data_IF_365173689192
#
_entry.id   IF_365173689192
#
_cell.length_a   1.000
_cell.length_b   1.000
_cell.length_c   1.000
_cell.angle_alpha   90.00
_cell.angle_beta   90.00
_cell.angle_gamma   90.00
#
_symmetry.space_group_name_H-M   'P 1'
#
loop_
_entity.id
_entity.type
_entity.pdbx_description
1 polymer ?
#
# COMPACT_ATOMS: atom_id res chain seq x y z
N UNK A 1 39.96 80.04 2.50
CA UNK A 1 38.67 79.27 1.84
C UNK A 1 38.88 78.05 1.45
N UNK A 2 38.32 77.19 2.86
CA UNK A 2 38.20 75.49 2.47
C UNK A 2 37.16 75.17 2.16
N UNK A 3 37.00 74.55 0.81
CA UNK A 3 36.14 73.88 0.44
C UNK A 3 35.83 72.37 1.42
N UNK A 4 34.55 72.06 1.82
CA UNK A 4 34.66 71.02 2.35
C UNK A 4 33.96 69.58 1.03
N UNK A 5 34.25 68.40 1.00
CA UNK A 5 33.90 67.68 -0.03
C UNK A 5 33.04 66.94 0.75
N UNK A 6 31.83 66.96 0.47
CA UNK A 6 30.74 65.95 0.70
C UNK A 6 30.80 64.69 0.55
N UNK A 7 31.37 63.41 1.08
CA UNK A 7 31.04 62.10 0.52
C UNK A 7 29.97 61.64 0.31
N UNK A 8 29.02 61.19 -0.30
CA UNK A 8 27.87 60.81 -0.90
C UNK A 8 28.09 59.21 -0.31
N UNK A 9 27.29 58.73 0.56
CA UNK A 9 26.76 57.52 1.27
C UNK A 9 26.42 56.92 -0.10
N UNK A 10 27.67 55.62 -0.37
CA UNK A 10 27.29 54.40 -1.47
C UNK A 10 25.86 53.64 -0.83
N UNK A 11 24.58 53.98 -0.97
CA UNK A 11 23.54 52.88 -0.82
C UNK A 11 24.28 51.21 -1.41
N UNK A 12 23.95 50.14 -0.12
CA UNK A 12 24.49 48.71 -1.04
C UNK A 12 23.52 48.39 -2.23
N UNK A 13 24.32 47.91 -2.95
CA UNK A 13 23.18 47.20 -4.15
C UNK A 13 23.27 46.12 -3.61
N UNK A 14 21.86 45.70 -3.41
CA UNK A 14 21.01 44.53 -3.22
C UNK A 14 20.93 43.80 -4.71
N UNK A 15 22.45 42.25 -4.84
CA UNK A 15 22.74 42.17 -5.88
C UNK A 15 21.38 40.80 -5.84
N UNK A 16 20.53 40.70 -6.62
CA UNK A 16 19.56 39.59 -6.59
C UNK A 16 20.65 38.22 -6.67
N UNK A 17 20.00 37.28 -6.31
CA UNK A 17 20.99 36.24 -6.50
C UNK A 17 20.90 35.97 -7.81
N UNK A 18 21.79 35.17 -8.90
CA UNK A 18 21.52 34.85 -10.41
C UNK A 18 20.54 33.96 -10.22
N UNK A 19 20.17 33.56 -11.27
CA UNK A 19 18.68 32.70 -11.85
C UNK A 19 19.57 31.17 -11.42
N UNK A 20 20.50 31.02 -11.76
CA UNK A 20 21.39 29.60 -11.68
C UNK A 20 21.26 28.83 -10.46
N UNK A 21 21.30 30.17 -8.79
CA UNK A 21 20.78 29.56 -8.00
C UNK A 21 19.90 29.37 -7.42
N UNK A 22 18.67 29.90 -7.82
CA UNK A 22 17.57 29.69 -7.36
C UNK A 22 17.17 28.23 -8.28
N UNK A 23 17.23 28.15 -9.23
CA UNK A 23 17.02 26.50 -10.26
C UNK A 23 17.70 25.34 -9.22
N UNK A 24 18.88 25.95 -8.81
CA UNK A 24 20.07 25.05 -7.81
C UNK A 24 19.06 24.71 -7.03
N UNK A 25 18.85 25.31 -6.05
CA UNK A 25 17.68 25.25 -4.90
C UNK A 25 16.74 24.61 -4.97
N UNK A 26 16.00 25.05 -6.31
CA UNK A 26 14.44 24.78 -6.77
C UNK A 26 14.70 22.93 -6.43
N UNK A 27 15.92 22.90 -7.43
CA UNK A 27 15.51 21.30 -7.60
C UNK A 27 16.61 20.56 -6.76
N UNK A 28 17.59 21.48 -5.66
CA UNK A 28 18.05 20.51 -4.65
C UNK A 28 16.31 19.87 -3.88
N UNK A 29 15.29 21.06 -3.66
CA UNK A 29 14.42 20.77 -2.41
C UNK A 29 13.53 19.83 -3.34
N UNK A 30 13.50 19.68 -4.69
CA UNK A 30 12.28 18.49 -5.44
C UNK A 30 13.04 17.24 -5.17
N UNK A 31 14.32 16.96 -5.15
CA UNK A 31 15.28 16.04 -4.73
C UNK A 31 14.89 15.46 -3.47
N UNK A 32 15.04 16.58 -2.55
CA UNK A 32 14.83 16.13 -1.00
C UNK A 32 13.45 15.59 -0.59
N UNK A 33 12.39 16.38 -1.09
CA UNK A 33 11.25 15.62 -1.65
C UNK A 33 10.87 14.60 -1.83
N UNK A 34 11.40 14.09 -3.09
CA UNK A 34 11.65 12.98 -4.13
C UNK A 34 12.31 11.62 -2.80
N UNK A 35 13.24 11.97 -2.11
CA UNK A 35 13.53 10.92 -1.15
C UNK A 35 13.31 10.94 -0.22
N UNK A 36 12.42 11.55 0.43
CA UNK A 36 11.51 11.49 1.78
C UNK A 36 10.62 10.95 1.34
N UNK A 37 9.66 10.63 0.19
CA UNK A 37 8.82 9.89 -0.30
C UNK A 37 9.42 8.56 -0.61
N UNK A 38 10.36 8.40 -0.86
CA UNK A 38 11.02 7.10 -1.48
C UNK A 38 11.86 6.29 -0.19
N UNK A 39 12.11 7.09 0.80
CA UNK A 39 12.65 6.06 1.77
C UNK A 39 11.48 6.18 3.01
N UNK A 40 10.10 6.27 2.73
CA UNK A 40 8.93 5.90 3.81
C UNK A 40 9.01 4.46 3.66
N UNK A 41 8.75 3.79 5.11
CA UNK A 41 8.62 2.34 5.37
C UNK A 41 7.53 2.12 4.80
N UNK A 42 6.94 1.37 3.92
CA UNK A 42 5.70 0.66 3.80
C UNK A 42 5.15 0.21 4.59
N UNK A 43 2.99 0.98 4.48
CA UNK A 43 2.48 0.76 6.12
C UNK A 43 2.17 -0.73 5.99
N UNK A 44 2.26 -0.53 6.81
CA UNK A 44 1.78 -2.43 7.55
C UNK A 44 0.61 -2.37 8.09
N UNK A 45 0.15 -3.41 8.55
CA UNK A 45 -1.33 -4.19 8.74
C UNK A 45 -0.78 -4.62 10.27
N UNK A 46 -0.47 -4.61 11.59
CA UNK A 46 -0.19 -5.71 12.37
C UNK A 46 -0.15 -6.72 12.51
N UNK A 47 -1.35 -7.07 11.83
CA UNK A 47 -2.24 -8.37 12.13
C UNK A 47 -3.14 -8.68 11.31
N UNK A 48 -3.55 -9.56 10.63
CA UNK A 48 -4.81 -9.61 9.84
C UNK A 48 -5.22 -11.67 10.00
N UNK A 49 -6.27 -11.61 10.33
CA UNK A 49 -6.84 -13.06 11.02
C UNK A 49 -7.69 -13.78 9.77
N UNK A 50 -7.65 -14.55 9.44
CA UNK A 50 -8.27 -15.37 8.73
C UNK A 50 -8.77 -16.91 8.69
N UNK A 51 -9.97 -16.91 9.13
CA UNK A 51 -10.88 -18.41 9.06
C UNK A 51 -11.20 -18.74 8.27
N UNK A 52 -11.66 -20.00 8.75
CA UNK A 52 -11.53 -21.28 7.36
C UNK A 52 -12.84 -22.11 7.97
N UNK A 53 -14.09 -22.31 7.63
CA UNK A 53 -15.04 -22.79 8.03
C UNK A 53 -15.12 -24.14 7.45
N UNK A 54 -14.52 -24.81 6.43
CA UNK A 54 -14.71 -25.69 5.19
C UNK A 54 -13.51 -27.15 5.77
N UNK A 55 -13.43 -27.92 5.49
CA UNK A 55 -13.43 -29.21 5.69
C UNK A 55 -11.40 -29.42 4.91
N UNK A 56 -11.75 -28.30 3.90
CA UNK A 56 -9.97 -28.54 2.90
C UNK A 56 -9.30 -27.15 3.77
N UNK A 57 -8.21 -27.49 3.39
CA UNK A 57 -7.14 -26.76 3.80
C UNK A 57 -7.20 -25.62 2.33
N UNK A 58 -7.12 -24.12 2.65
CA UNK A 58 -7.55 -22.93 1.68
C UNK A 58 -6.35 -22.72 1.65
N UNK A 59 -5.57 -22.53 0.70
CA UNK A 59 -4.46 -21.16 0.26
C UNK A 59 -5.01 -20.12 0.25
N UNK A 60 -4.70 -18.48 0.97
CA UNK A 60 -5.43 -17.61 0.34
C UNK A 60 -4.44 -16.87 0.19
N UNK A 61 -4.21 -15.79 -0.86
CA UNK A 61 -3.73 -14.14 -1.47
C UNK A 61 -4.31 -13.07 -0.98
N UNK A 62 -3.67 -12.08 -0.89
CA UNK A 62 -4.30 -10.56 -1.13
C UNK A 62 -3.51 -10.09 -1.96
N UNK A 63 -4.24 -8.63 -2.69
CA UNK A 63 -3.60 -7.73 -3.52
C UNK A 63 -4.33 -6.76 -3.17
N UNK A 64 -3.50 -5.97 -3.38
CA UNK A 64 -4.41 -4.22 -3.54
C UNK A 64 -4.73 -3.72 -4.97
N UNK A 65 -5.59 -2.98 -5.00
CA UNK A 65 -6.07 -2.04 -6.53
C UNK A 65 -5.77 -0.90 -6.78
N UNK A 66 -5.48 -0.52 -7.73
CA UNK A 66 -5.83 -1.14 -8.75
C UNK A 66 -4.58 -2.18 -9.45
N UNK A 67 -3.30 -1.95 -9.17
CA UNK A 67 -2.22 -3.19 -9.62
C UNK A 67 -1.30 -3.70 -8.05
N UNK A 68 -1.42 -3.81 -7.05
CA UNK A 68 -0.81 -4.04 -6.07
C UNK A 68 -0.34 -5.46 -6.26
N UNK A 69 1.12 -5.62 -5.77
CA UNK A 69 1.48 -7.08 -5.81
C UNK A 69 0.77 -7.88 -5.28
N UNK A 70 0.80 -9.63 -5.64
CA UNK A 70 -0.59 -10.49 -4.59
C UNK A 70 1.08 -10.80 -3.91
N UNK A 71 0.38 -10.73 -3.22
CA UNK A 71 1.04 -11.17 -1.24
C UNK A 71 0.12 -12.78 -0.96
N UNK A 72 0.98 -13.28 -0.83
CA UNK A 72 0.69 -14.66 -0.22
C UNK A 72 0.22 -14.67 0.66
N UNK A 73 -0.72 -15.14 2.20
CA UNK A 73 -0.85 -14.99 3.19
C UNK A 73 -0.33 -16.58 3.53
N UNK A 74 -0.88 -17.12 3.92
CA UNK A 74 -0.77 -18.67 4.18
C UNK A 74 -1.68 -19.80 3.78
N UNK A 75 -1.33 -21.07 4.03
CA UNK A 75 -2.36 -22.00 4.07
C UNK A 75 -3.48 -22.23 5.19
N UNK A 76 -4.67 -21.71 5.47
CA UNK A 76 -5.41 -21.83 6.27
C UNK A 76 -6.08 -23.50 6.74
N UNK A 77 -5.91 -23.53 7.82
CA UNK A 77 -6.10 -25.45 7.84
C UNK A 77 -7.98 -25.34 7.99
N UNK A 78 -8.44 -26.65 8.03
CA UNK A 78 -9.74 -26.92 7.89
C UNK A 78 -9.91 -26.86 9.45
N UNK A 79 -11.30 -25.94 9.87
CA UNK A 79 -12.11 -25.72 10.52
C UNK A 79 -11.31 -24.51 11.29
N UNK A 80 -9.61 -24.30 11.17
CA UNK A 80 -9.05 -23.30 11.17
C UNK A 80 -8.81 -21.79 11.20
N UNK A 81 -7.56 -21.37 11.78
CA UNK A 81 -7.50 -20.13 11.28
C UNK A 81 -6.02 -19.48 11.29
N UNK A 82 -5.61 -18.61 10.91
CA UNK A 82 -4.35 -18.11 10.47
C UNK A 82 -4.11 -16.77 10.99
N UNK A 83 -3.06 -16.80 11.62
CA UNK A 83 -3.26 -15.18 11.99
C UNK A 83 -1.35 -14.59 11.15
N UNK A 84 -1.62 -13.68 10.44
CA UNK A 84 -0.11 -13.11 9.75
C UNK A 84 -0.20 -11.54 10.62
N UNK A 85 0.85 -12.01 10.69
CA UNK A 85 1.69 -10.43 11.27
C UNK A 85 1.91 -9.17 10.31
N UNK A 86 2.21 -8.39 10.41
CA UNK A 86 3.16 -7.35 9.61
C UNK A 86 2.70 -7.34 7.96
N UNK A 87 1.77 -7.42 7.93
CA UNK A 87 1.25 -7.62 6.44
C UNK A 87 1.57 -6.10 6.05
N UNK A 88 1.97 -6.26 4.93
CA UNK A 88 1.84 -4.81 4.08
C UNK A 88 0.62 -4.50 3.76
N UNK A 89 0.17 -3.18 3.75
CA UNK A 89 -1.14 -2.64 3.49
C UNK A 89 -1.23 -2.18 2.33
N UNK A 90 -2.51 -3.12 1.61
CA UNK A 90 -2.88 -2.86 0.27
C UNK A 90 -3.34 -1.63 -0.53
N UNK A 91 -3.92 -0.77 0.72
CA UNK A 91 -4.60 0.36 0.47
C UNK A 91 -6.08 0.27 0.24
N UNK A 92 -6.37 1.61 -0.21
CA UNK A 92 -7.99 0.96 0.27
C UNK A 92 -9.04 0.05 -0.12
N UNK A 93 -8.97 -0.87 -0.99
CA UNK A 93 -9.30 -2.28 -1.17
C UNK A 93 -8.41 -3.31 -1.22
N UNK A 94 -8.82 -4.62 -0.84
CA UNK A 94 -8.37 -5.22 -0.30
C UNK A 94 -8.84 -6.82 -1.27
N UNK A 95 -8.23 -7.45 -2.32
CA UNK A 95 -8.42 -8.33 -2.62
C UNK A 95 -7.97 -9.56 -2.30
N UNK A 96 -8.94 -10.42 -1.75
CA UNK A 96 -8.38 -11.93 -0.86
C UNK A 96 -8.80 -13.02 -1.83
N UNK A 97 -7.80 -13.60 -2.60
CA UNK A 97 -8.02 -15.00 -3.28
C UNK A 97 -7.76 -16.02 -2.82
N UNK A 98 -8.66 -17.23 -3.29
CA UNK A 98 -8.99 -18.19 -2.04
C UNK A 98 -8.73 -19.63 -3.70
N UNK A 99 -7.87 -20.63 -3.06
CA UNK A 99 -7.33 -21.69 -3.77
C UNK A 99 -7.49 -22.99 -2.48
N UNK A 100 -7.35 -23.94 -3.08
CA UNK A 100 -7.76 -25.41 -2.47
C UNK A 100 -7.06 -26.56 -3.34
N UNK A 101 -6.66 -27.07 -3.42
CA UNK A 101 -6.04 -28.03 -4.15
C UNK A 101 -6.04 -27.95 -5.71
N UNK A 102 -5.65 -26.79 -5.98
CA UNK A 102 -5.33 -26.58 -7.46
C UNK A 102 -6.88 -25.89 -7.98
N UNK A 103 -8.14 -26.08 -7.34
CA UNK A 103 -9.43 -25.26 -7.95
C UNK A 103 -9.50 -24.08 -6.72
N UNK A 104 -9.77 -22.99 -8.25
CA UNK A 104 -9.78 -21.56 -7.53
C UNK A 104 -11.28 -21.42 -6.92
N UNK A 105 -11.32 -20.40 -6.18
CA UNK A 105 -12.89 -20.50 -5.12
C UNK A 105 -13.12 -18.87 -5.20
N UNK A 106 -12.53 -18.20 -6.23
CA UNK A 106 -12.61 -17.03 -6.82
C UNK A 106 -11.86 -16.46 -5.29
N UNK A 107 -12.32 -14.80 -5.89
CA UNK A 107 -11.80 -13.50 -4.92
C UNK A 107 -12.87 -12.68 -4.26
N UNK A 108 -12.73 -12.01 -2.92
CA UNK A 108 -13.48 -11.49 -2.07
C UNK A 108 -12.81 -10.04 -1.93
N UNK A 109 -13.65 -9.08 -2.25
CA UNK A 109 -12.88 -7.50 -2.04
C UNK A 109 -13.89 -7.07 -1.19
N UNK A 110 -12.95 -6.37 -0.18
CA UNK A 110 -12.81 -5.57 1.47
C UNK A 110 -12.47 -4.57 1.20
N UNK A 111 -13.52 -3.63 1.64
CA UNK A 111 -12.35 -2.16 1.84
C UNK A 111 -11.89 -2.16 2.67
N UNK A 112 -10.55 -1.50 2.98
CA UNK A 112 -9.96 -1.51 3.84
C UNK A 112 -10.77 -0.63 5.44
N UNK A 113 -11.53 -0.20 5.43
CA UNK A 113 -12.76 0.64 6.23
C UNK A 113 -13.14 -0.56 7.06
N UNK A 114 -13.69 -1.25 5.89
CA UNK A 114 -13.96 -2.47 6.64
C UNK A 114 -13.76 -3.45 7.59
N UNK A 115 -12.39 -3.66 6.92
CA UNK A 115 -11.75 -5.04 7.29
C UNK A 115 -10.97 -3.75 9.31
N UNK A 116 -10.50 -2.71 8.98
CA UNK A 116 -10.48 -2.43 10.32
C UNK A 116 -11.86 -2.50 11.34
N UNK A 117 -12.86 -2.13 10.50
CA UNK A 117 -14.17 -2.35 11.92
C UNK A 117 -14.29 -3.77 12.34
N UNK A 118 -13.96 -4.71 11.21
CA UNK A 118 -14.07 -6.28 11.70
C UNK A 118 -12.44 -6.43 12.37
N UNK A 119 -11.77 -5.78 13.16
CA UNK A 119 -10.47 -5.88 13.39
C UNK A 119 -9.75 -6.86 12.79
N UNK A 120 -9.59 -6.80 11.47
CA UNK A 120 -9.25 -6.78 10.69
C UNK A 120 -9.13 -8.49 10.80
N UNK A 121 -10.25 -9.23 10.89
CA UNK A 121 -10.91 -10.44 10.36
C UNK A 121 -11.52 -10.54 9.40
N UNK A 122 -11.21 -11.82 9.02
CA UNK A 122 -12.14 -12.16 7.50
C UNK A 122 -12.27 -13.54 7.46
N UNK A 123 -13.78 -14.41 7.55
CA UNK A 123 -13.96 -15.22 7.73
C UNK A 123 -14.32 -15.10 6.04
N UNK A 124 -13.65 -16.74 5.31
CA UNK A 124 -13.69 -17.41 4.31
C UNK A 124 -15.64 -17.41 3.78
N UNK A 125 -16.08 -16.56 2.45
CA UNK A 125 -17.53 -16.96 2.47
C UNK A 125 -17.91 -17.78 2.00
N UNK A 126 -19.06 -18.61 2.68
CA UNK A 126 -19.59 -19.91 2.20
C UNK A 126 -19.53 -20.11 0.86
N UNK A 127 -19.93 -19.06 -0.24
CA UNK A 127 -19.96 -19.45 -1.34
C UNK A 127 -18.36 -19.71 -2.07
N UNK A 128 -17.71 -19.11 -1.55
CA UNK A 128 -16.54 -19.29 -1.84
C UNK A 128 -15.74 -20.94 -1.94
N UNK A 129 -16.32 -21.35 -0.47
CA UNK A 129 -16.13 -22.18 0.26
C UNK A 129 -16.95 -23.76 -0.82
N UNK A 130 -17.92 -23.17 -0.89
CA UNK A 130 -19.02 -24.19 -1.92
C UNK A 130 -18.31 -24.40 -3.13
N UNK A 131 -17.81 -23.34 -3.65
CA UNK A 131 -16.62 -23.59 -5.20
C UNK A 131 -15.51 -24.42 -5.04
N UNK A 132 -15.20 -24.60 -3.67
CA UNK A 132 -13.78 -25.18 -3.37
C UNK A 132 -14.07 -27.06 -3.69
N UNK A 133 -15.07 -26.93 -2.44
CA UNK A 133 -15.87 -28.22 -2.27
C UNK A 133 -16.17 -28.74 -3.57
N UNK A 134 -17.30 -28.30 -4.63
CA UNK A 134 -17.54 -28.36 -5.82
C UNK A 134 -16.55 -28.87 -6.91
N UNK A 135 -14.99 -28.22 -6.75
CA UNK A 135 -14.25 -28.87 -7.81
C UNK A 135 -14.26 -28.16 -9.32
N UNK A 136 -15.27 -27.59 -9.21
CA UNK A 136 -15.66 -26.37 -10.42
C UNK A 136 -15.01 -25.45 -10.71
N UNK A 137 -13.83 -25.81 -11.46
CA UNK A 137 -13.29 -24.86 -12.07
C UNK A 137 -14.36 -24.29 -13.35
N UNK A 138 -14.66 -23.50 -13.12
CA UNK A 138 -15.35 -22.25 -14.08
C UNK A 138 -13.66 -21.19 -14.55
N UNK A 139 -13.64 -21.71 -16.06
CA UNK A 139 -12.57 -21.01 -16.49
C UNK A 139 -13.19 -19.25 -16.62
N UNK A 140 -12.89 -18.73 -16.18
CA UNK A 140 -13.02 -17.23 -15.66
C UNK A 140 -12.30 -16.25 -17.66
N UNK A 141 -12.69 -17.05 -18.50
CA UNK A 141 -12.67 -16.60 -19.68
C UNK A 141 -13.54 -16.22 -20.62
N UNK A 142 -14.28 -15.07 -20.36
CA UNK A 142 -15.37 -14.43 -21.46
C UNK A 142 -15.03 -12.70 -21.51
#
# INVERSE_FOLDING_TARGET
MTQATMARPHAPRRSLPPVSVIILVVVGALLCVGMAFALRDPDVVPRVTVTNTSTLPVNVDVRGTPSGSRLILDTVPPGGRIDNVDVLDQGDQWIFGFTADGVDGGSVRVSRAKLAADGWRLAIPDDVIARLQSGSFEPAYR
#
